data_IF_092625551349
#
_entry.id   IF_092625551349
#
_cell.length_a   1.000
_cell.length_b   1.000
_cell.length_c   1.000
_cell.angle_alpha   90.00
_cell.angle_beta   90.00
_cell.angle_gamma   90.00
#
_symmetry.space_group_name_H-M   'P 1'
#
loop_
_entity.id
_entity.type
_entity.pdbx_description
1 polymer ?
#
# COMPACT_ATOMS: atom_id res chain seq x y z
N UNK A 1 35.42 -12.37 16.25
CA UNK A 1 34.54 -10.97 16.72
C UNK A 1 34.22 -9.88 16.03
N UNK A 2 33.20 -10.13 14.90
CA UNK A 2 32.71 -8.95 14.22
C UNK A 2 31.24 -8.81 14.06
N UNK A 3 31.12 -7.13 14.77
CA UNK A 3 29.54 -7.19 15.43
C UNK A 3 29.37 -6.26 14.09
N UNK A 4 28.65 -6.51 12.73
CA UNK A 4 27.93 -6.38 11.25
C UNK A 4 27.10 -5.25 12.26
N UNK A 5 27.50 -4.03 12.46
CA UNK A 5 26.03 -3.59 12.82
C UNK A 5 25.07 -2.84 11.77
N UNK A 6 24.17 -3.10 11.75
CA UNK A 6 23.10 -3.21 10.74
C UNK A 6 22.89 -1.96 10.69
N UNK A 7 22.88 -0.82 9.19
CA UNK A 7 22.57 -0.01 9.25
C UNK A 7 20.95 0.63 8.65
N UNK A 8 20.23 1.43 9.56
CA UNK A 8 19.78 2.63 8.74
C UNK A 8 18.15 1.84 8.98
N UNK A 9 17.58 1.31 9.98
CA UNK A 9 16.58 0.29 9.72
C UNK A 9 15.93 1.97 10.92
N UNK A 10 16.27 2.85 11.20
CA UNK A 10 16.48 4.06 12.64
C UNK A 10 16.15 5.44 11.89
N UNK A 11 16.68 5.72 10.62
CA UNK A 11 17.26 6.83 9.97
C UNK A 11 15.90 7.51 9.48
N UNK A 12 14.63 6.56 9.01
CA UNK A 12 13.62 7.13 7.91
C UNK A 12 11.95 6.71 9.27
N UNK A 13 12.31 7.42 10.39
CA UNK A 13 10.99 7.61 11.27
C UNK A 13 10.68 9.23 11.23
N UNK A 14 9.24 9.66 11.12
CA UNK A 14 8.77 10.96 11.41
C UNK A 14 7.45 10.55 12.09
N UNK A 15 7.31 11.73 13.06
CA UNK A 15 6.39 11.64 13.43
C UNK A 15 4.93 12.44 12.96
N UNK A 16 5.47 12.98 11.70
CA UNK A 16 3.78 12.99 10.89
C UNK A 16 3.81 11.99 10.49
N UNK A 17 2.26 11.27 10.46
CA UNK A 17 1.87 10.18 9.69
C UNK A 17 1.82 10.03 8.33
N UNK A 18 1.54 11.27 7.27
CA UNK A 18 2.17 10.86 6.03
C UNK A 18 3.22 10.32 5.11
N UNK A 19 4.43 11.48 6.19
CA UNK A 19 5.69 11.30 5.83
C UNK A 19 6.01 8.86 6.31
N UNK A 20 5.84 8.94 7.46
CA UNK A 20 6.09 7.52 8.07
C UNK A 20 5.09 7.00 7.43
N UNK A 21 4.41 6.81 6.72
CA UNK A 21 3.61 5.60 5.76
C UNK A 21 4.01 5.60 4.44
N UNK A 22 4.65 6.96 4.08
CA UNK A 22 5.59 6.87 2.66
C UNK A 22 7.01 6.19 2.61
N UNK A 23 7.40 6.20 3.69
CA UNK A 23 8.70 5.73 4.38
C UNK A 23 8.40 3.92 4.50
N UNK A 24 7.46 3.64 5.24
CA UNK A 24 7.00 2.44 5.52
C UNK A 24 6.48 1.72 3.98
N UNK A 25 5.72 2.29 3.22
CA UNK A 25 5.36 2.05 1.42
C UNK A 25 6.16 1.74 0.71
N UNK A 26 7.37 2.77 0.91
CA UNK A 26 8.17 2.90 0.03
C UNK A 26 9.67 1.24 0.45
N UNK A 27 9.51 1.16 1.52
CA UNK A 27 10.19 -0.15 1.65
C UNK A 27 9.95 -1.24 1.70
N UNK A 28 8.38 -1.36 1.30
CA UNK A 28 7.78 -2.21 1.46
C UNK A 28 7.73 -2.59 -0.18
N UNK A 29 7.30 -1.66 -1.05
CA UNK A 29 7.41 -1.62 -2.25
C UNK A 29 8.81 -2.33 -2.67
N UNK A 30 10.07 -1.64 -1.88
CA UNK A 30 11.28 -2.25 -2.28
C UNK A 30 11.75 -3.69 -2.32
N UNK A 31 11.10 -4.34 -0.41
CA UNK A 31 11.34 -5.20 -0.17
C UNK A 31 10.45 -6.90 -1.47
N UNK A 32 9.52 -6.08 -1.44
CA UNK A 32 8.05 -6.88 -2.44
C UNK A 32 8.65 -6.67 -4.25
N UNK A 33 8.80 -6.18 -4.05
CA UNK A 33 9.82 -5.65 -5.46
C UNK A 33 8.32 -5.23 -6.45
N UNK A 34 7.54 -5.03 -5.89
CA UNK A 34 6.41 -3.72 -6.35
C UNK A 34 6.41 -2.87 -7.45
N UNK A 35 5.36 -2.42 -8.39
CA UNK A 35 5.40 -1.18 -9.19
C UNK A 35 5.29 -0.01 -8.59
N UNK A 36 4.08 -0.27 -7.46
CA UNK A 36 3.10 0.85 -6.76
C UNK A 36 2.54 -0.21 -5.12
N UNK A 37 2.68 0.30 -4.53
CA UNK A 37 1.73 0.08 -3.01
C UNK A 37 0.88 1.74 -2.59
N UNK A 38 -0.23 1.54 -1.88
CA UNK A 38 -1.11 2.70 -2.21
C UNK A 38 -2.04 2.13 -0.58
N UNK A 39 -1.83 3.32 0.35
CA UNK A 39 -3.13 3.31 0.93
C UNK A 39 -4.20 4.53 0.62
N UNK A 40 -5.13 3.83 -0.09
CA UNK A 40 -6.40 4.64 0.08
C UNK A 40 -7.90 4.91 0.84
N UNK A 41 -7.97 5.87 0.64
CA UNK A 41 -9.66 5.87 1.28
C UNK A 41 -10.64 4.58 0.39
N UNK A 42 -12.04 4.31 1.30
CA UNK A 42 -12.75 3.75 0.84
C UNK A 42 -14.03 4.28 -0.46
N UNK A 43 -13.40 5.78 -0.78
CA UNK A 43 -13.89 6.37 -1.85
C UNK A 43 -12.42 6.47 -2.80
N UNK A 44 -11.55 6.14 -2.83
CA UNK A 44 -11.13 5.99 -3.51
C UNK A 44 -9.68 7.10 -4.12
N UNK A 45 -9.76 7.74 -3.14
CA UNK A 45 -8.76 8.68 -2.86
C UNK A 45 -7.30 8.46 -2.08
N UNK A 46 -6.34 8.81 -2.79
CA UNK A 46 -4.66 8.66 -2.52
C UNK A 46 -4.61 9.05 -0.70
N UNK A 47 -4.82 8.36 0.22
CA UNK A 47 -4.08 8.86 1.92
C UNK A 47 -2.11 8.83 1.49
N UNK A 48 -1.75 7.80 0.67
CA UNK A 48 -0.33 7.78 0.66
C UNK A 48 0.10 7.06 -0.16
N UNK A 49 1.17 6.48 -0.68
CA UNK A 49 1.55 5.96 -2.11
C UNK A 49 3.14 6.03 -1.92
N UNK A 50 3.92 4.29 -2.40
CA UNK A 50 4.71 4.49 -2.92
C UNK A 50 4.69 4.49 -4.45
N UNK A 51 5.50 4.89 -5.27
CA UNK A 51 5.80 4.01 -6.94
C UNK A 51 5.40 5.75 -8.02
N UNK A 52 5.06 5.91 -8.89
CA UNK A 52 5.14 6.85 -9.87
C UNK A 52 3.25 7.48 -9.90
N UNK A 53 3.48 8.93 -9.22
CA UNK A 53 2.14 9.68 -9.02
C UNK A 53 0.66 8.83 -9.97
N UNK A 54 0.90 9.01 -11.24
CA UNK A 54 -0.09 8.44 -11.82
C UNK A 54 -1.10 6.74 -11.46
N UNK A 55 0.14 5.72 -11.56
CA UNK A 55 -0.08 4.59 -10.69
C UNK A 55 -0.98 4.47 -10.05
N UNK A 56 -0.12 5.56 -8.50
CA UNK A 56 -1.34 5.46 -7.30
C UNK A 56 -2.33 6.10 -7.31
N UNK A 57 -2.51 6.75 -8.43
CA UNK A 57 -4.15 7.45 -8.50
C UNK A 57 -4.85 6.64 -9.10
N UNK A 58 -3.88 6.27 -10.13
CA UNK A 58 -5.22 4.83 -10.84
C UNK A 58 -5.81 3.59 -9.69
N UNK A 59 -4.75 2.85 -8.83
CA UNK A 59 -4.79 2.24 -8.49
C UNK A 59 -5.72 2.46 -7.10
N UNK A 60 -5.68 3.78 -6.48
CA UNK A 60 -6.65 4.41 -5.89
C UNK A 60 -8.16 4.43 -6.33
N UNK A 61 -8.07 4.86 -7.02
CA UNK A 61 -8.98 5.12 -7.88
C UNK A 61 -10.26 3.59 -8.11
N UNK A 62 -9.18 2.57 -8.52
CA UNK A 62 -10.50 1.64 -8.88
C UNK A 62 -10.37 0.66 -7.52
N UNK A 63 -9.93 0.71 -6.45
CA UNK A 63 -9.85 0.16 -4.96
C UNK A 63 -11.08 -0.36 -4.61
N UNK A 64 -12.20 0.64 -4.57
CA UNK A 64 -13.55 0.40 -4.17
C UNK A 64 -14.04 -0.61 -5.01
N UNK A 65 -13.90 -0.79 -5.81
CA UNK A 65 -14.61 -1.29 -7.24
C UNK A 65 -14.31 -2.95 -7.46
N UNK A 66 -12.91 -3.02 -6.83
CA UNK A 66 -12.38 -4.36 -6.63
C UNK A 66 -12.10 -5.17 -5.23
N UNK A 67 -12.56 -4.01 -4.09
CA UNK A 67 -13.20 -4.62 -2.95
C UNK A 67 -14.37 -5.23 -3.01
N UNK A 68 -15.48 -4.44 -3.98
CA UNK A 68 -16.75 -5.07 -4.16
C UNK A 68 -16.99 -5.91 -5.06
N UNK A 69 -15.98 -6.69 -6.02
CA UNK A 69 -15.72 -7.48 -6.69
C UNK A 69 -16.58 -7.00 -8.00
N UNK A 70 -16.94 -5.53 -8.29
CA UNK A 70 -17.54 -5.01 -9.69
C UNK A 70 -16.59 -5.00 -11.02
N UNK A 71 -15.31 -6.19 -10.96
CA UNK A 71 -15.03 -6.04 -12.21
C UNK A 71 -15.26 -6.37 -13.55
N UNK A 72 -16.29 -6.62 -13.42
CA UNK A 72 -17.19 -7.21 -14.81
C UNK A 72 -17.56 -6.37 -15.12
N UNK A 73 -17.91 -4.95 -14.83
CA UNK A 73 -18.01 -3.92 -15.34
C UNK A 73 -17.40 -3.02 -16.06
N UNK A 74 -15.90 -3.22 -15.65
CA UNK A 74 -14.84 -1.76 -16.00
C UNK A 74 -14.82 -2.55 -17.54
N UNK A 75 -14.13 -1.07 -18.13
CA UNK A 75 -14.26 -1.23 -19.69
C UNK A 75 -12.79 -1.89 -19.82
N UNK A 76 -12.19 -2.21 -20.72
CA UNK A 76 -11.42 -3.30 -21.02
C UNK A 76 -9.74 -3.29 -20.42
N UNK A 77 -9.69 -1.71 -20.53
CA UNK A 77 -8.29 -1.15 -19.86
C UNK A 77 -8.03 -1.70 -18.40
N UNK A 78 -9.27 -1.51 -17.54
CA UNK A 78 -9.76 -1.56 -15.93
C UNK A 78 -9.59 -3.07 -16.11
N UNK A 79 -10.11 -4.06 -17.05
CA UNK A 79 -10.36 -5.21 -16.42
C UNK A 79 -8.11 -5.91 -16.53
N UNK A 80 -7.33 -5.05 -17.30
CA UNK A 80 -6.07 -5.78 -17.34
C UNK A 80 -5.27 -5.08 -15.97
N UNK A 81 -5.99 -3.98 -15.08
CA UNK A 81 -5.67 -4.05 -13.97
C UNK A 81 -6.20 -4.50 -12.87
N UNK A 82 -7.10 -5.04 -13.06
CA UNK A 82 -7.85 -5.66 -11.94
C UNK A 82 -6.80 -7.13 -11.57
N UNK A 83 -6.50 -7.25 -12.96
CA UNK A 83 -5.97 -9.31 -13.02
C UNK A 83 -4.50 -8.80 -12.13
N UNK A 84 -4.14 -7.46 -11.90
CA UNK A 84 -2.66 -7.27 -11.74
C UNK A 84 -2.19 -6.38 -10.35
N UNK A 85 -3.55 -5.86 -9.67
CA UNK A 85 -3.99 -5.39 -8.43
C UNK A 85 -4.32 -6.28 -7.33
N UNK A 86 -3.97 -6.48 -6.01
CA UNK A 86 -4.20 -6.91 -4.85
C UNK A 86 -4.77 -6.03 -4.31
N UNK A 87 -5.86 -6.17 -3.26
CA UNK A 87 -6.60 -4.91 -2.58
C UNK A 87 -7.03 -5.50 -1.22
N UNK A 88 -6.68 -4.65 -0.47
CA UNK A 88 -6.82 -5.29 1.41
C UNK A 88 -7.28 -4.15 2.07
N UNK A 89 -8.65 -4.77 2.54
CA UNK A 89 -8.91 -3.38 3.70
C UNK A 89 -7.79 -3.60 4.91
N UNK A 90 -8.00 -2.56 5.68
CA UNK A 90 -7.19 -1.79 7.05
C UNK A 90 -8.00 -1.14 8.10
N UNK A 91 -7.96 -2.16 9.35
CA UNK A 91 -8.82 -0.74 10.01
C UNK A 91 -7.55 -0.35 10.75
N UNK A 92 -7.66 1.10 10.48
CA UNK A 92 -6.99 2.16 11.34
C UNK A 92 -7.55 3.01 12.16
N UNK A 93 -7.77 3.32 13.34
CA UNK A 93 -8.74 4.30 14.01
C UNK A 93 -10.51 4.54 14.16
N UNK A 94 -10.84 3.51 13.86
CA UNK A 94 -12.24 2.99 13.91
C UNK A 94 -12.76 3.14 12.05
N UNK A 95 -11.70 3.18 11.39
CA UNK A 95 -11.95 3.50 9.65
C UNK A 95 -11.58 2.46 8.76
N UNK A 96 -12.02 2.24 7.91
CA UNK A 96 -11.51 1.88 6.57
C UNK A 96 -10.21 2.24 5.83
N UNK A 97 -9.17 1.49 5.70
CA UNK A 97 -8.39 1.95 4.51
C UNK A 97 -8.15 0.92 3.52
N UNK A 98 -7.81 0.97 2.59
CA UNK A 98 -7.38 -0.14 1.15
C UNK A 98 -6.25 0.36 0.79
N UNK A 99 -5.61 -1.31 1.19
CA UNK A 99 -3.95 -1.42 0.87
C UNK A 99 -4.02 -2.17 -0.54
N UNK A 100 -3.41 -1.14 -1.39
CA UNK A 100 -3.37 -1.79 -2.77
C UNK A 100 -2.25 -1.78 -2.82
N UNK A 101 -1.89 -2.85 -3.81
CA UNK A 101 -0.39 -2.86 -4.76
C UNK A 101 -0.30 -3.36 -6.01
N UNK A 102 1.08 -3.54 -6.83
CA UNK A 102 0.63 -3.75 -8.42
C UNK A 102 2.06 -4.14 -8.85
N UNK A 103 1.88 -5.90 -9.15
CA UNK A 103 3.44 -6.53 -9.24
C UNK A 103 3.98 -7.00 -8.26
N UNK A 104 5.12 -8.20 -8.62
CA UNK A 104 5.62 -8.84 -8.21
C UNK A 104 4.35 -10.44 -7.05
N UNK A 105 5.10 -10.73 -6.75
CA UNK A 105 4.43 -11.61 -5.49
C UNK A 105 5.16 -11.35 -3.86
N UNK A 106 4.24 -10.24 -3.29
CA UNK A 106 4.62 -10.12 -1.95
C UNK A 106 4.63 -11.20 -0.95
N UNK A 107 5.17 -11.59 -0.48
CA UNK A 107 5.14 -12.47 1.10
C UNK A 107 3.94 -12.45 1.87
N UNK A 108 2.86 -13.32 2.03
CA UNK A 108 1.98 -12.78 3.44
C UNK A 108 2.32 -11.83 4.79
N UNK A 109 3.49 -12.63 4.86
CA UNK A 109 4.13 -11.73 5.97
C UNK A 109 4.65 -10.46 5.86
N UNK A 110 4.69 -10.20 5.02
CA UNK A 110 5.69 -8.43 4.62
C UNK A 110 4.11 -8.02 4.25
N UNK A 111 3.40 -8.28 3.49
CA UNK A 111 1.90 -7.78 3.45
C UNK A 111 1.09 -7.55 4.87
N UNK A 112 0.97 -8.37 5.77
CA UNK A 112 0.95 -8.39 6.95
C UNK A 112 1.57 -7.08 8.13
N UNK A 113 2.70 -7.27 7.85
CA UNK A 113 3.39 -6.36 8.59
C UNK A 113 3.66 -4.88 8.11
N UNK A 114 3.17 -4.68 6.65
CA UNK A 114 2.86 -3.32 6.15
C UNK A 114 1.55 -2.94 6.45
N UNK A 115 0.49 -4.25 6.37
CA UNK A 115 -1.05 -3.20 7.32
C UNK A 115 -1.15 -3.39 8.20
N UNK A 116 -0.51 -3.83 9.48
CA UNK A 116 0.00 -3.72 10.82
C UNK A 116 0.62 -2.18 11.10
N UNK A 117 1.75 -1.47 10.19
CA UNK A 117 2.38 -0.66 10.26
C UNK A 117 1.52 0.70 9.67
N UNK A 118 0.65 0.19 8.59
CA UNK A 118 -0.55 1.49 8.42
C UNK A 118 -1.43 1.99 9.44
N UNK A 119 -1.51 0.41 10.31
CA UNK A 119 -3.51 1.10 11.54
C UNK A 119 -2.56 1.62 12.53
N UNK A 120 -0.95 1.30 12.48
CA UNK A 120 -0.65 1.79 14.04
C UNK A 120 0.03 3.27 13.23
N UNK A 121 0.04 3.54 12.01
CA UNK A 121 0.39 4.87 12.01
C UNK A 121 -0.53 5.82 11.97
N UNK A 122 -1.63 5.36 11.22
CA UNK A 122 -3.06 6.20 11.39
C UNK A 122 -3.98 5.81 12.35
N UNK A 123 -3.48 5.31 13.18
CA UNK A 123 -4.26 5.50 14.65
C UNK A 123 -3.49 5.90 15.87
N UNK A 124 -2.25 6.81 15.39
CA UNK A 124 -1.47 7.60 16.05
C UNK A 124 -1.79 9.01 16.24
#
# INVERSE_FOLDING_TARGET
>A
MSETTAPDRRLRRSDDPLVALHYQLSETRRRGGLAAIVVADTSGLVVAGAGSWPLCEELAAFAPLLQEGTVDALPSRAGDLAEAVAVRTVQAGGQDVLLCYRGGQIPAELLGAAANGIARILAA
#
